data_IF_080385254699
#
_entry.id   IF_080385254699
#
_cell.length_a   1.000
_cell.length_b   1.000
_cell.length_c   1.000
_cell.angle_alpha   90.00
_cell.angle_beta   90.00
_cell.angle_gamma   90.00
#
_symmetry.space_group_name_H-M   'P 1'
#
loop_
_entity.id
_entity.type
_entity.pdbx_description
1 polymer ?
#
# COMPACT_ATOMS: atom_id res chain seq x y z
N UNK A 1 -23.92 -17.88 28.54
CA UNK A 1 -23.24 -16.64 28.98
C UNK A 1 -22.21 -16.34 28.54
N UNK A 2 -22.23 -14.98 27.26
CA UNK A 2 -21.30 -14.35 26.39
C UNK A 2 -20.58 -15.36 25.69
N UNK A 3 -20.44 -15.38 24.25
CA UNK A 3 -20.37 -13.86 23.58
C UNK A 3 -19.22 -13.32 23.35
N UNK A 4 -18.22 -13.66 22.67
CA UNK A 4 -16.98 -13.06 22.01
C UNK A 4 -16.98 -13.62 20.15
N UNK A 5 -17.85 -12.93 19.43
CA UNK A 5 -18.68 -11.84 18.95
C UNK A 5 -17.55 -11.01 18.81
N UNK A 6 -16.57 -10.99 17.45
CA UNK A 6 -15.48 -10.26 16.56
C UNK A 6 -14.60 -10.01 16.78
N UNK A 7 -13.31 -10.85 16.23
CA UNK A 7 -12.60 -10.09 15.23
C UNK A 7 -12.37 -9.60 14.44
N UNK A 8 -12.77 -8.15 14.75
CA UNK A 8 -13.21 -7.40 13.23
C UNK A 8 -12.13 -5.86 13.89
N UNK A 9 -10.77 -6.17 14.01
CA UNK A 9 -9.95 -5.11 13.71
C UNK A 9 -9.52 -5.04 12.42
N UNK A 10 -9.78 -3.39 12.61
CA UNK A 10 -9.50 -3.15 10.97
C UNK A 10 -7.68 -3.04 11.01
N UNK A 11 -7.51 -4.34 10.32
CA UNK A 11 -5.84 -4.49 10.26
C UNK A 11 -5.24 -3.10 8.99
N UNK A 12 -4.61 -2.15 9.56
CA UNK A 12 -4.54 -0.90 9.25
C UNK A 12 -2.75 -1.30 8.40
N UNK A 13 -2.97 -2.17 7.36
CA UNK A 13 -2.60 -2.53 6.45
C UNK A 13 -2.48 -1.15 5.04
N UNK A 14 -1.74 -1.47 4.18
CA UNK A 14 -1.44 -0.46 2.83
C UNK A 14 -1.01 -1.21 1.48
N UNK A 15 -1.43 -0.65 0.33
CA UNK A 15 -1.25 -1.23 -0.61
C UNK A 15 -0.68 -0.56 -1.33
N UNK A 16 0.15 -1.18 -2.61
CA UNK A 16 1.21 -0.30 -3.47
C UNK A 16 0.51 -1.26 -5.03
N UNK A 17 0.60 -0.68 -5.55
CA UNK A 17 0.40 -2.13 -7.06
C UNK A 17 1.71 -1.25 -7.59
N UNK A 18 2.34 -2.91 -8.40
CA UNK A 18 3.60 -2.65 -8.83
C UNK A 18 3.54 -3.77 -10.15
N UNK A 19 4.73 -2.93 -10.57
CA UNK A 19 4.86 -3.79 -12.24
C UNK A 19 5.79 -5.02 -11.52
N UNK A 20 5.72 -6.35 -12.40
CA UNK A 20 6.59 -7.36 -12.20
C UNK A 20 8.30 -6.75 -11.88
N UNK A 21 8.65 -6.03 -12.81
CA UNK A 21 9.79 -5.64 -12.87
C UNK A 21 10.24 -4.99 -10.96
N UNK A 22 9.30 -4.06 -10.77
CA UNK A 22 9.57 -3.09 -9.28
C UNK A 22 9.80 -4.13 -8.29
N UNK A 23 8.64 -5.36 -8.35
CA UNK A 23 8.62 -6.54 -7.48
C UNK A 23 10.00 -7.36 -7.63
N UNK A 24 10.46 -8.07 -8.71
CA UNK A 24 11.35 -8.47 -8.25
C UNK A 24 13.03 -7.52 -8.47
N UNK A 25 12.74 -6.16 -8.75
CA UNK A 25 13.96 -5.54 -7.63
C UNK A 25 13.93 -5.16 -6.56
N UNK A 26 12.45 -5.18 -6.06
CA UNK A 26 12.41 -5.32 -4.48
C UNK A 26 12.90 -6.06 -3.57
N UNK A 27 12.81 -8.11 -4.43
CA UNK A 27 13.41 -8.90 -4.01
C UNK A 27 14.90 -8.78 -3.92
N UNK A 28 15.36 -8.44 -4.65
CA UNK A 28 16.57 -8.31 -5.58
C UNK A 28 17.65 -7.23 -4.35
N UNK A 29 16.86 -6.21 -4.27
CA UNK A 29 17.88 -4.89 -3.42
C UNK A 29 17.25 -5.26 -2.30
N UNK A 30 16.41 -5.57 -1.77
CA UNK A 30 15.72 -5.57 -0.55
C UNK A 30 14.72 -4.18 -0.10
N UNK A 31 14.90 -3.40 -0.50
CA UNK A 31 14.76 -2.14 -0.74
C UNK A 31 14.44 -1.50 -2.00
N UNK A 32 13.35 -0.66 -1.91
CA UNK A 32 12.54 0.07 -3.05
C UNK A 32 12.36 1.69 -3.09
N UNK A 33 12.67 2.08 -3.49
CA UNK A 33 12.30 3.81 -3.44
C UNK A 33 11.09 3.76 -4.42
N UNK A 34 10.49 2.89 -5.06
CA UNK A 34 8.80 3.26 -5.46
C UNK A 34 9.92 3.39 -6.95
N UNK A 35 8.10 3.86 -7.89
CA UNK A 35 8.11 3.99 -9.35
C UNK A 35 8.64 5.44 -9.34
N UNK A 36 8.57 6.00 -10.85
CA UNK A 36 8.87 7.40 -11.10
C UNK A 36 7.87 7.91 -10.54
N UNK A 37 6.79 7.89 -10.53
CA UNK A 37 5.97 8.61 -9.42
C UNK A 37 6.35 9.12 -8.09
N UNK A 38 6.85 7.99 -7.49
CA UNK A 38 6.98 7.97 -6.23
C UNK A 38 8.58 8.72 -6.01
N UNK A 39 9.00 8.44 -6.94
CA UNK A 39 11.12 9.27 -6.96
C UNK A 39 10.80 10.80 -7.51
N UNK A 40 9.35 10.74 -8.41
CA UNK A 40 9.84 12.43 -8.37
C UNK A 40 8.72 13.27 -7.47
N UNK A 41 7.66 12.74 -6.77
CA UNK A 41 7.17 13.69 -5.43
C UNK A 41 8.01 13.45 -4.33
N UNK A 42 8.50 12.38 -4.05
CA UNK A 42 9.80 12.01 -2.83
C UNK A 42 8.64 11.55 -2.03
N UNK A 43 7.67 10.66 -2.17
CA UNK A 43 6.62 9.93 -1.21
C UNK A 43 6.32 8.56 -1.81
N UNK A 44 5.50 7.71 -1.27
CA UNK A 44 5.42 6.74 -1.38
C UNK A 44 3.98 6.74 -1.92
N UNK A 45 3.34 6.46 -3.28
CA UNK A 45 1.61 6.24 -3.57
C UNK A 45 0.99 4.85 -2.85
N UNK A 46 0.49 5.07 -1.61
CA UNK A 46 -0.21 3.53 -1.17
C UNK A 46 -1.85 3.81 -1.34
N UNK A 47 -2.83 2.90 -0.27
CA UNK A 47 -3.80 3.32 -0.99
C UNK A 47 -4.41 1.68 0.78
N UNK A 48 -5.63 2.45 1.31
CA UNK A 48 -5.44 0.94 2.46
C UNK A 48 -6.65 0.53 2.13
N UNK A 49 -7.83 -0.06 3.13
CA UNK A 49 -9.12 -1.11 2.68
C UNK A 49 -10.32 -0.35 3.61
N UNK A 50 -10.76 0.18 4.02
CA UNK A 50 -11.91 0.73 4.28
C UNK A 50 -12.40 1.71 3.49
N UNK A 51 -12.15 3.15 3.54
CA UNK A 51 -13.14 4.26 3.18
C UNK A 51 -11.70 4.58 1.76
N UNK A 52 -10.77 4.64 1.34
CA UNK A 52 -9.60 3.46 2.04
C UNK A 52 -9.43 3.53 3.13
N UNK A 53 -9.69 3.36 4.79
CA UNK A 53 -9.39 3.00 6.14
C UNK A 53 -8.51 2.31 6.64
N UNK A 54 -8.12 2.69 7.72
CA UNK A 54 -7.69 3.73 7.90
C UNK A 54 -6.04 3.41 9.14
N UNK A 55 -5.27 4.07 8.59
CA UNK A 55 -3.98 4.73 9.76
C UNK A 55 -3.05 5.54 9.14
N UNK A 56 -3.35 6.39 7.85
CA UNK A 56 -2.07 7.25 7.59
C UNK A 56 -2.06 8.86 7.57
N UNK A 57 -1.17 9.41 7.45
CA UNK A 57 -1.09 11.11 7.02
C UNK A 57 -1.69 11.16 5.85
N UNK A 58 -2.92 11.72 5.61
CA UNK A 58 -4.00 12.24 4.29
C UNK A 58 -3.65 13.54 3.88
N UNK A 59 -2.50 13.45 2.74
CA UNK A 59 -2.88 14.93 2.18
C UNK A 59 -3.91 15.14 1.29
N UNK A 60 -4.07 16.09 0.46
CA UNK A 60 -5.21 17.17 0.16
C UNK A 60 -4.55 16.88 -1.70
N UNK A 61 -4.67 16.10 -1.96
CA UNK A 61 -4.56 15.79 -3.68
C UNK A 61 -5.22 17.18 -4.50
N UNK A 62 -6.60 17.08 -4.49
CA UNK A 62 -7.61 18.55 -4.68
C UNK A 62 -8.31 18.58 -3.60
N UNK A 63 -9.70 19.70 -3.80
CA UNK A 63 -10.64 19.95 -3.00
C UNK A 63 -11.55 18.75 -2.75
N UNK A 64 -11.77 17.56 -2.95
CA UNK A 64 -12.44 16.21 -2.28
C UNK A 64 -11.44 14.98 -2.32
N UNK A 65 -10.00 14.79 -2.89
CA UNK A 65 -9.22 13.85 -2.43
C UNK A 65 -7.99 13.81 -1.74
N UNK A 66 -7.87 12.76 -0.65
CA UNK A 66 -7.20 12.82 -0.17
C UNK A 66 -6.56 11.64 0.23
N UNK A 67 -4.97 11.31 -0.32
CA UNK A 67 -4.03 10.44 -0.89
C UNK A 67 -2.89 10.24 0.81
N UNK A 68 -2.97 8.92 0.82
CA UNK A 68 -2.00 8.39 1.67
C UNK A 68 -0.92 8.74 1.29
N UNK A 69 0.54 9.60 1.80
CA UNK A 69 1.92 9.08 1.28
C UNK A 69 2.69 9.04 2.93
N UNK A 70 3.31 7.68 2.58
CA UNK A 70 4.50 7.15 3.71
C UNK A 70 5.65 7.82 3.40
N UNK A 71 6.31 8.52 4.70
CA UNK A 71 7.26 9.16 4.61
C UNK A 71 8.12 8.66 5.83
N UNK A 72 8.06 7.48 6.50
CA UNK A 72 8.63 6.63 7.32
C UNK A 72 9.06 7.37 8.96
N UNK A 73 9.45 7.09 9.83
CA UNK A 73 9.49 7.53 11.42
C UNK A 73 9.90 8.89 11.38
N UNK A 74 11.14 9.30 10.28
CA UNK A 74 11.55 10.51 10.24
C UNK A 74 11.07 11.26 9.65
N UNK A 75 10.06 11.44 8.38
CA UNK A 75 9.46 12.34 7.78
C UNK A 75 10.35 12.17 6.78
N UNK A 76 11.05 11.46 6.32
CA UNK A 76 12.20 11.46 5.04
C UNK A 76 11.87 10.58 4.15
N UNK A 77 12.19 10.72 3.11
CA UNK A 77 11.90 9.52 1.80
C UNK A 77 13.05 8.81 1.60
N UNK A 78 12.57 7.61 2.56
CA UNK A 78 13.64 6.47 2.60
C UNK A 78 12.66 5.44 2.32
N UNK A 79 13.61 4.09 1.47
CA UNK A 79 12.95 3.04 0.91
C UNK A 79 12.63 2.34 1.42
N UNK A 80 11.25 2.00 0.60
CA UNK A 80 10.55 1.38 1.81
C UNK A 80 11.24 -0.37 1.47
N UNK A 81 11.26 -0.87 3.06
CA UNK A 81 11.84 -2.47 2.59
C UNK A 81 11.33 -3.58 2.57
N UNK A 82 11.68 -4.60 2.32
CA UNK A 82 11.31 -5.63 1.64
C UNK A 82 10.29 -6.24 2.89
N UNK A 83 10.82 -6.21 4.09
CA UNK A 83 10.41 -7.04 5.51
C UNK A 83 9.09 -6.07 5.85
N UNK A 84 8.60 -5.03 5.31
CA UNK A 84 7.42 -4.42 5.16
C UNK A 84 6.04 -4.83 4.47
N UNK A 85 6.47 -5.46 3.60
CA UNK A 85 5.84 -6.09 2.32
C UNK A 85 5.16 -7.45 3.57
N UNK A 86 3.84 -7.67 3.81
CA UNK A 86 3.21 -8.65 4.83
C UNK A 86 2.90 -9.51 4.24
N UNK A 87 2.18 -9.22 2.90
CA UNK A 87 1.77 -10.40 1.47
C UNK A 87 2.16 -9.67 0.36
N UNK A 88 1.91 -10.56 -0.68
CA UNK A 88 2.14 -9.99 -2.32
C UNK A 88 1.68 -11.28 -3.17
N UNK A 89 0.37 -10.38 -3.91
CA UNK A 89 0.13 -10.90 -4.77
C UNK A 89 -0.18 -10.82 -6.45
N UNK A 90 0.10 -11.54 -7.25
CA UNK A 90 0.41 -11.32 -8.62
C UNK A 90 -1.48 -10.83 -9.35
N UNK A 91 -1.72 -9.32 -9.91
CA UNK A 91 -2.99 -8.98 -10.45
C UNK A 91 -3.27 -10.07 -11.80
N UNK A 92 -4.47 -10.77 -11.32
CA UNK A 92 -5.23 -11.60 -12.76
C UNK A 92 -5.74 -10.68 -13.63
N UNK A 93 -6.07 -10.68 -14.63
CA UNK A 93 -6.92 -9.84 -15.56
C UNK A 93 -8.14 -11.22 -16.08
N UNK A 94 -9.22 -10.41 -15.73
CA UNK A 94 -11.03 -10.88 -16.01
C UNK A 94 -11.47 -10.67 -16.49
N UNK A 95 -12.53 -10.84 -17.51
CA UNK A 95 -13.42 -9.50 -17.90
C UNK A 95 -13.26 -8.32 -18.08
N UNK A 96 -12.05 -7.56 -18.56
CA UNK A 96 -11.36 -6.63 -18.11
C UNK A 96 -11.18 -5.79 -16.74
N UNK A 97 -11.21 -6.67 -15.89
CA UNK A 97 -11.33 -6.31 -14.66
C UNK A 97 -9.55 -7.07 -13.57
N UNK A 98 -8.68 -6.34 -12.96
CA UNK A 98 -8.36 -6.83 -12.29
C UNK A 98 -8.68 -7.54 -11.28
N UNK A 99 -8.56 -9.01 -10.70
CA UNK A 99 -8.60 -9.79 -9.65
C UNK A 99 -7.36 -10.28 -8.93
N UNK A 100 -7.53 -10.49 -7.21
CA UNK A 100 -6.37 -10.55 -6.54
C UNK A 100 -7.13 -11.15 -5.31
N UNK A 101 -7.06 -11.97 -4.63
CA UNK A 101 -7.51 -12.41 -3.26
C UNK A 101 -7.63 -11.93 -2.21
N UNK A 102 -6.37 -10.63 -1.85
CA UNK A 102 -5.97 -9.52 -0.92
C UNK A 102 -7.22 -8.75 -1.00
N UNK A 103 -8.45 -8.53 -1.85
CA UNK A 103 -9.78 -8.01 -2.01
C UNK A 103 -10.65 -8.39 -1.61
N UNK A 104 -10.55 -10.02 -1.88
CA UNK A 104 -11.86 -10.98 -1.67
C UNK A 104 -12.48 -10.66 -0.05
#
# INVERSE_FOLDING_TARGET
MAATEGLKEDEGFVYRISTAEEWEELQRSRATFGGDLDKSTGCFHLSKIDQLGNGLIYEAVDESNVFPHFYGPSRSFSPLPLDAVVKAEKLNISDGKFRCSLLD
#
